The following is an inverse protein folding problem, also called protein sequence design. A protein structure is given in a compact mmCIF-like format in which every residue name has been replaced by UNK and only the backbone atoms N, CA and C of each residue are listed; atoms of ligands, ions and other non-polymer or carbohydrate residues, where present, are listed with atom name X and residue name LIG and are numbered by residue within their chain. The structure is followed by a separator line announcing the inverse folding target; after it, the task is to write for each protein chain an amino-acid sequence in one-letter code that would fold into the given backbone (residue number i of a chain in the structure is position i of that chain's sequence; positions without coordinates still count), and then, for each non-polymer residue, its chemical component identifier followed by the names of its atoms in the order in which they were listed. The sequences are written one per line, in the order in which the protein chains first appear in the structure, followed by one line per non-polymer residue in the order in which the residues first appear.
data_IF_539116642482
#
_entry.id   IF_539116642482
#
_cell.length_a   1.000
_cell.length_b   1.000
_cell.length_c   1.000
_cell.angle_alpha   90.00
_cell.angle_beta   90.00
_cell.angle_gamma   90.00
#
_symmetry.space_group_name_H-M   'P 1'
#
loop_
_entity.id
_entity.type
_entity.pdbx_description
1 polymer ?
#
# COMPACT_ATOMS: atom_id res chain seq x y z
N UNK A 1 7.34 -1.55 5.23
CA UNK A 1 8.95 -1.15 4.79
C UNK A 1 9.35 0.28 5.10
N UNK A 2 8.52 1.19 5.23
CA UNK A 2 9.25 2.82 5.69
C UNK A 2 10.20 2.72 7.51
N UNK A 3 9.53 2.03 7.85
CA UNK A 3 10.23 2.17 9.43
C UNK A 3 11.79 1.33 9.37
N UNK A 4 11.55 0.16 8.25
CA UNK A 4 12.77 -0.71 8.28
C UNK A 4 13.98 0.15 7.30
N UNK A 5 13.59 0.95 6.28
CA UNK A 5 14.27 1.39 5.71
C UNK A 5 15.07 2.64 6.08
N UNK A 6 14.64 3.14 7.29
CA UNK A 6 14.92 4.18 8.29
C UNK A 6 15.82 3.58 9.08
N UNK A 7 15.40 2.25 9.71
CA UNK A 7 16.42 1.48 10.07
C UNK A 7 18.14 0.80 9.40
N UNK A 8 17.62 0.56 7.94
CA UNK A 8 18.51 0.92 6.93
C UNK A 8 19.43 2.15 6.62
N UNK A 9 19.35 3.55 7.71
CA UNK A 9 19.78 4.65 7.15
C UNK A 9 19.43 5.51 5.97
N UNK A 10 18.00 5.10 5.43
CA UNK A 10 17.72 5.63 4.33
C UNK A 10 17.23 6.73 5.20
N UNK A 11 17.02 8.04 5.01
CA UNK A 11 16.68 9.46 5.15
C UNK A 11 15.00 9.35 4.80
N UNK A 12 13.83 9.98 5.89
CA UNK A 12 13.08 9.96 5.96
C UNK A 12 11.96 10.14 4.78
N UNK A 13 12.79 11.05 3.89
CA UNK A 13 12.25 11.08 2.60
C UNK A 13 12.24 9.89 1.82
N UNK A 14 12.96 9.83 1.56
CA UNK A 14 13.12 7.76 0.68
C UNK A 14 12.55 6.84 1.31
N UNK A 15 12.29 7.23 3.03
CA UNK A 15 11.67 5.72 3.92
C UNK A 15 10.20 5.89 3.69
N UNK A 16 9.96 7.39 3.19
CA UNK A 16 8.21 7.78 2.87
C UNK A 16 7.99 6.62 1.46
N UNK A 17 8.69 7.29 0.69
CA UNK A 17 8.85 6.74 -0.49
C UNK A 17 8.67 5.45 -0.80
N UNK A 18 9.55 4.45 -0.08
CA UNK A 18 9.86 3.34 -0.47
C UNK A 18 8.12 2.44 0.44
N UNK A 19 7.92 3.13 1.45
CA UNK A 19 6.82 2.29 2.22
C UNK A 19 5.36 2.97 1.33
N UNK A 20 5.41 3.74 0.48
CA UNK A 20 4.00 4.58 -0.51
C UNK A 20 4.23 3.27 -1.58
N UNK A 21 5.66 3.12 -2.00
CA UNK A 21 5.92 2.26 -3.10
C UNK A 21 5.70 0.73 -3.17
N UNK A 22 5.92 0.31 -2.09
CA UNK A 22 5.84 -1.10 -1.55
C UNK A 22 4.22 -1.90 -0.92
N UNK A 23 3.69 -0.75 -0.58
CA UNK A 23 2.34 -1.13 -0.77
C UNK A 23 1.60 -1.83 -1.55
N UNK A 24 1.39 -3.15 -1.10
CA UNK A 24 0.86 -4.21 -1.62
C UNK A 24 -0.72 -3.94 -2.39
N UNK A 25 -1.01 -3.88 -3.46
CA UNK A 25 -2.10 -3.94 -4.27
C UNK A 25 -2.29 -5.17 -5.45
N UNK A 26 -3.21 -5.87 -5.90
CA UNK A 26 -3.38 -6.89 -6.60
C UNK A 26 -3.65 -8.01 -6.41
N UNK A 27 -3.53 -8.78 -7.67
CA UNK A 27 -3.96 -10.12 -6.99
C UNK A 27 -3.99 -11.15 -5.56
N UNK A 28 -3.07 -10.61 -5.06
CA UNK A 28 -2.68 -11.69 -3.96
C UNK A 28 -3.88 -11.19 -2.61
N UNK A 29 -4.02 -9.70 -2.60
CA UNK A 29 -4.91 -9.05 -2.22
C UNK A 29 -6.25 -9.64 -2.00
N UNK A 30 -6.58 -9.93 -3.17
CA UNK A 30 -8.21 -10.42 -3.61
C UNK A 30 -8.21 -12.11 -3.92
N UNK A 31 -6.84 -12.82 -3.89
CA UNK A 31 -6.67 -14.45 -3.60
C UNK A 31 -7.24 -14.63 -2.22
N UNK A 32 -6.26 -13.75 -1.16
CA UNK A 32 -7.05 -14.22 0.17
C UNK A 32 -8.08 -13.35 0.46
N UNK A 33 -8.68 -12.73 0.16
CA UNK A 33 -10.10 -11.65 0.79
C UNK A 33 -11.10 -13.02 0.34
N UNK A 34 -10.79 -13.57 -1.09
CA UNK A 34 -11.78 -14.99 -1.33
C UNK A 34 -11.59 -15.89 -0.69
N UNK A 35 -10.45 -16.56 -0.31
CA UNK A 35 -10.05 -17.60 0.64
C UNK A 35 -10.67 -17.24 2.10
N UNK A 36 -10.94 -15.91 2.11
CA UNK A 36 -11.70 -15.62 3.67
C UNK A 36 -12.86 -15.82 3.48
N UNK A 37 -13.61 -15.58 2.32
CA UNK A 37 -14.84 -16.00 2.32
C UNK A 37 -15.09 -17.29 2.17
N UNK A 38 -14.54 -17.64 1.59
CA UNK A 38 -14.76 -19.60 1.17
C UNK A 38 -14.73 -19.90 2.54
N UNK A 39 -13.82 -19.59 3.51
CA UNK A 39 -13.45 -20.41 4.95
C UNK A 39 -14.63 -19.41 6.09
N UNK A 40 -15.41 -18.66 5.62
CA UNK A 40 -16.64 -17.62 6.16
C UNK A 40 -16.09 -16.83 7.21
N UNK A 41 -15.17 -16.81 7.49
CA UNK A 41 -14.28 -15.54 8.10
C UNK A 41 -14.45 -14.31 7.51
N UNK A 42 -15.16 -14.31 6.06
CA UNK A 42 -15.21 -12.46 5.58
C UNK A 42 -17.01 -12.94 5.31
N UNK A 43 -17.73 -11.91 5.52
CA UNK A 43 -18.88 -12.11 4.81
C UNK A 43 -18.90 -11.62 3.49
N UNK A 44 -20.09 -11.14 2.89
CA UNK A 44 -20.00 -10.85 1.46
C UNK A 44 -20.05 -9.29 1.44
N UNK A 45 -20.36 -8.72 2.21
CA UNK A 45 -19.81 -6.88 3.12
C UNK A 45 -18.45 -6.76 2.33
N UNK A 46 -17.88 -8.09 3.55
CA UNK A 46 -16.28 -7.83 4.44
C UNK A 46 -15.40 -7.91 3.13
N UNK A 47 -16.08 -9.15 1.58
CA UNK A 47 -15.07 -8.99 0.47
C UNK A 47 -15.31 -7.86 -0.28
N UNK A 48 -16.50 -6.96 -0.55
CA UNK A 48 -16.99 -6.06 -1.07
C UNK A 48 -16.08 -4.83 -0.35
N UNK A 49 -16.05 -4.92 0.69
CA UNK A 49 -15.25 -3.55 1.18
C UNK A 49 -13.80 -3.63 1.30
N UNK A 50 -13.50 -5.08 1.35
CA UNK A 50 -11.90 -5.13 0.65
C UNK A 50 -11.52 -4.50 -0.88
N UNK A 51 -12.65 -5.33 -1.46
CA UNK A 51 -12.15 -4.83 -2.87
C UNK A 51 -12.46 -3.49 -3.23
N UNK A 52 -13.39 -2.41 -2.49
CA UNK A 52 -13.09 -1.25 -2.51
C UNK A 52 -11.99 -0.47 -2.27
N UNK A 53 -11.51 -1.27 -1.36
CA UNK A 53 -10.03 -0.69 -0.48
C UNK A 53 -9.23 -0.66 -1.19
N UNK A 54 -8.57 -1.83 -1.86
CA UNK A 54 -7.87 -2.19 -3.08
C UNK A 54 -8.12 -1.11 -4.33
N UNK A 55 -8.97 -0.98 -4.64
CA UNK A 55 -9.14 0.13 -5.48
C UNK A 55 -9.30 1.28 -5.35
N UNK A 56 -9.52 2.00 -4.11
CA UNK A 56 -9.32 3.40 -3.49
C UNK A 56 -8.21 4.00 -3.41
N UNK A 57 -7.93 2.94 -3.09
CA UNK A 57 -5.85 3.53 -2.70
C UNK A 57 -4.64 2.65 -4.01
N UNK A 58 -5.50 2.26 -4.80
CA UNK A 58 -4.86 2.45 -5.94
C UNK A 58 -4.83 3.49 -6.36
N UNK A 59 -5.47 4.15 -6.65
CA UNK A 59 -6.20 5.17 -7.27
C UNK A 59 -5.26 6.86 -6.18
N UNK A 60 -4.97 6.85 -5.08
CA UNK A 60 -4.16 7.25 -4.01
C UNK A 60 -3.21 6.79 -4.30
N UNK A 61 -2.58 6.42 -4.40
CA UNK A 61 -1.18 5.63 -4.21
C UNK A 61 -0.54 6.52 -5.48
N UNK A 62 -0.63 6.85 -7.01
CA UNK A 62 0.38 7.65 -7.66
C UNK A 62 0.09 9.57 -7.04
N UNK A 63 -1.28 10.36 -6.70
CA UNK A 63 -0.86 11.09 -6.56
C UNK A 63 -0.18 11.21 -4.86
N UNK A 64 0.03 10.37 -3.67
CA UNK A 64 0.43 10.46 -3.03
C UNK A 64 1.98 10.54 -3.57
N UNK A 65 2.57 9.20 -4.32
CA UNK A 65 3.70 9.18 -4.88
C UNK A 65 4.08 10.40 -5.20
N UNK A 66 3.30 11.20 -6.56
CA UNK A 66 3.55 12.52 -6.80
C UNK A 66 3.69 13.69 -5.93
N UNK A 67 3.27 13.86 -4.94
CA UNK A 67 3.50 14.99 -3.59
C UNK A 67 4.54 14.18 -2.89
N UNK A 68 5.22 13.38 -2.68
CA UNK A 68 6.74 12.78 -2.22
C UNK A 68 7.36 12.98 -2.92
N UNK A 69 7.30 12.65 -3.98
CA UNK A 69 8.16 13.19 -5.17
C UNK A 69 8.43 14.51 -5.32
N UNK A 70 7.67 15.13 -5.37
CA UNK A 70 7.63 16.52 -5.39
C UNK A 70 7.99 17.31 -4.38
N UNK A 71 8.62 16.61 -3.17
CA UNK A 71 9.51 17.43 -2.60
C UNK A 71 11.10 17.02 -2.69
N UNK A 72 11.30 18.48 -3.34
CA UNK A 72 12.68 19.05 -3.52
C UNK A 72 13.35 18.38 -2.78
N UNK A 73 14.54 17.45 -3.23
CA UNK A 73 16.24 17.09 -2.46
C UNK A 73 16.04 15.98 -1.27
N UNK A 74 16.86 15.26 -1.57
CA UNK A 74 16.84 14.00 -0.20
C UNK A 74 17.58 13.33 -0.69
N UNK A 75 18.97 13.83 -0.78
CA UNK A 75 20.30 12.87 -1.58
C UNK A 75 20.31 11.83 -2.73
N UNK A 76 20.58 11.86 -3.46
CA UNK A 76 21.26 11.07 -4.20
C UNK A 76 21.88 10.30 -3.19
#
# INVERSE_FOLDING_TARGET
AGIGAKLGGFKWAQSLRTGIGMIPRGEVALIISSMALTRGIFTQTEFSTTVLLVVISAVITPPLLKIAFKEKGGTA
#
